data_IF_210691781796
#
_entry.id   IF_210691781796
#
_cell.length_a   1.000
_cell.length_b   1.000
_cell.length_c   1.000
_cell.angle_alpha   90.00
_cell.angle_beta   90.00
_cell.angle_gamma   90.00
#
_symmetry.space_group_name_H-M   'P 1'
#
loop_
_entity.id
_entity.type
_entity.pdbx_description
1 polymer ?
#
# COMPACT_ATOMS: atom_id res chain seq x y z
N UNK A 1 6.18 4.75 9.08
CA UNK A 1 5.49 5.80 7.97
C UNK A 1 6.55 5.74 6.77
N UNK A 2 6.29 6.55 6.10
CA UNK A 2 6.91 6.50 4.67
C UNK A 2 7.51 7.60 4.04
N UNK A 3 6.80 8.66 4.60
CA UNK A 3 7.68 9.80 5.18
C UNK A 3 7.43 10.92 6.10
N UNK A 4 8.17 11.93 6.68
CA UNK A 4 7.72 13.07 7.76
C UNK A 4 8.36 13.92 7.23
N UNK A 5 8.60 14.93 8.23
CA UNK A 5 9.26 16.51 7.89
C UNK A 5 10.63 16.28 8.26
N UNK A 6 11.47 15.22 8.09
CA UNK A 6 13.17 15.46 8.24
C UNK A 6 13.36 14.40 7.55
N UNK A 7 13.47 13.99 6.55
CA UNK A 7 13.19 13.23 5.21
C UNK A 7 12.72 13.74 3.72
N UNK A 8 13.08 13.02 2.79
CA UNK A 8 12.47 13.07 1.79
C UNK A 8 11.02 12.85 1.34
N UNK A 9 10.21 12.76 0.78
CA UNK A 9 8.63 13.10 0.39
C UNK A 9 8.51 11.43 -0.16
N UNK A 10 8.18 10.73 0.02
CA UNK A 10 8.13 9.24 -0.66
C UNK A 10 7.99 9.14 -2.71
N UNK A 11 7.19 10.16 -3.09
CA UNK A 11 6.74 10.94 -3.70
C UNK A 11 7.82 11.45 -4.74
N UNK A 12 8.79 11.83 -3.90
CA UNK A 12 10.41 12.51 -4.67
C UNK A 12 11.15 10.97 -4.87
N UNK A 13 10.95 10.65 -3.71
CA UNK A 13 11.98 9.09 -3.58
C UNK A 13 11.57 8.03 -5.23
N UNK A 14 10.35 7.88 -4.94
CA UNK A 14 9.44 7.21 -5.79
C UNK A 14 9.48 8.20 -7.23
N UNK A 15 10.08 9.31 -7.44
CA UNK A 15 10.45 10.28 -8.93
C UNK A 15 8.53 10.34 -9.46
N UNK A 16 7.59 10.55 -8.94
CA UNK A 16 6.49 10.74 -9.19
C UNK A 16 5.81 9.73 -9.26
N UNK A 17 6.29 8.34 -8.95
CA UNK A 17 5.07 7.57 -9.17
C UNK A 17 4.16 6.88 -8.24
N UNK A 18 2.81 7.50 -8.21
CA UNK A 18 1.61 7.49 -7.88
C UNK A 18 1.39 6.24 -6.96
N UNK A 19 1.76 5.23 -8.45
CA UNK A 19 1.41 3.49 -7.91
C UNK A 19 2.20 2.96 -7.24
N UNK A 20 3.22 3.43 -7.13
CA UNK A 20 4.41 3.18 -5.89
C UNK A 20 3.92 3.25 -5.17
N UNK A 21 3.37 4.58 -4.44
CA UNK A 21 3.14 5.40 -3.09
C UNK A 21 1.71 4.55 -3.11
N UNK A 22 1.08 4.18 -3.74
CA UNK A 22 -0.33 3.36 -3.41
C UNK A 22 0.10 2.10 -2.93
N UNK A 23 0.85 1.55 -3.41
CA UNK A 23 1.12 -0.29 -3.06
C UNK A 23 2.01 -0.05 -1.59
N UNK A 24 2.61 0.98 -1.58
CA UNK A 24 3.42 1.51 -0.40
C UNK A 24 2.56 1.87 0.82
N UNK A 25 1.78 2.26 0.58
CA UNK A 25 0.35 2.81 1.62
C UNK A 25 -0.15 1.66 1.81
N UNK A 26 -0.94 0.59 1.14
CA UNK A 26 -1.51 -0.72 1.12
C UNK A 26 -0.43 -1.51 2.19
N UNK A 27 0.92 -1.62 2.09
CA UNK A 27 1.47 -2.29 2.59
C UNK A 27 1.66 -1.72 4.41
N UNK A 28 1.60 -0.69 3.90
CA UNK A 28 1.95 0.43 5.78
C UNK A 28 0.51 0.26 6.54
N UNK A 29 -0.46 0.31 5.72
CA UNK A 29 -1.94 0.18 6.38
C UNK A 29 -2.31 -1.50 6.61
N UNK A 30 -0.88 -2.25 6.23
CA UNK A 30 -1.40 -3.73 6.58
C UNK A 30 -0.30 -4.14 8.33
N UNK A 31 0.74 -3.18 8.56
CA UNK A 31 1.86 -3.32 9.43
C UNK A 31 0.80 -2.91 10.58
N UNK A 32 1.24 -4.20 11.54
CA UNK A 32 0.87 -3.44 13.36
C UNK A 32 1.53 -1.99 13.52
N UNK A 33 0.73 -1.96 14.51
CA UNK A 33 0.23 -0.20 15.13
C UNK A 33 0.22 0.89 14.21
N UNK A 34 -0.09 1.88 14.63
CA UNK A 34 -1.18 2.86 13.80
C UNK A 34 -0.09 3.32 12.49
N UNK A 35 -0.56 3.32 11.51
CA UNK A 35 -0.12 4.07 10.18
C UNK A 35 0.39 5.55 11.08
N UNK A 36 1.14 6.62 10.28
CA UNK A 36 1.33 7.52 10.41
C UNK A 36 1.80 8.10 8.85
N UNK A 37 0.28 8.96 8.66
CA UNK A 37 0.62 9.87 7.45
C UNK A 37 0.89 10.83 7.32
N UNK A 38 1.87 11.80 6.88
CA UNK A 38 2.33 13.26 7.04
C UNK A 38 1.98 13.69 5.81
N UNK A 39 1.08 15.05 6.15
CA UNK A 39 0.38 16.07 5.25
C UNK A 39 0.71 15.94 3.69
N UNK A 40 -0.42 16.15 3.15
CA UNK A 40 -0.23 15.91 1.64
C UNK A 40 0.67 14.00 0.74
N UNK A 41 0.69 13.64 1.41
CA UNK A 41 1.38 12.76 1.25
C UNK A 41 -0.14 11.87 0.54
N UNK A 42 -1.22 11.73 1.41
CA UNK A 42 -2.21 11.25 0.72
C UNK A 42 -3.22 12.13 -0.40
N UNK A 43 -2.35 13.01 -0.65
CA UNK A 43 -2.90 14.50 -2.08
C UNK A 43 -2.17 14.56 -3.08
N UNK A 44 -0.80 13.80 -2.97
CA UNK A 44 0.44 13.71 -4.02
C UNK A 44 1.13 14.88 -3.45
N UNK A 45 1.19 15.25 -2.54
CA UNK A 45 2.18 16.77 -2.59
C UNK A 45 3.54 15.68 -2.53
N UNK A 46 4.30 16.72 -3.93
CA UNK A 46 5.85 16.06 -3.81
C UNK A 46 6.63 17.44 -3.49
N UNK A 47 8.20 17.34 -3.33
CA UNK A 47 9.05 18.35 -3.07
C UNK A 47 9.73 18.60 -4.56
N UNK A 48 10.66 19.65 -4.21
CA UNK A 48 11.23 20.74 -5.48
C UNK A 48 12.32 20.07 -5.40
N UNK A 49 13.49 19.71 -4.49
CA UNK A 49 14.50 19.44 -4.96
C UNK A 49 14.75 18.36 -3.34
N UNK A 50 15.94 17.68 -3.45
CA UNK A 50 16.29 16.92 -2.30
C UNK A 50 17.12 17.21 -1.14
N UNK A 51 16.21 17.02 -0.06
CA UNK A 51 16.85 17.61 1.21
C UNK A 51 18.44 17.47 1.50
N UNK A 52 19.15 16.22 1.02
CA UNK A 52 20.05 17.09 0.68
C UNK A 52 20.93 17.07 -0.62
N UNK A 53 22.31 18.18 -0.32
CA UNK A 53 23.19 18.53 -1.60
C UNK A 53 23.87 18.36 -1.99
N UNK A 54 24.73 18.91 -2.62
CA UNK A 54 25.83 18.28 -3.45
C UNK A 54 26.73 19.01 -2.42
N UNK A 55 26.58 20.15 -2.36
CA UNK A 55 27.30 21.03 -0.64
C UNK A 55 27.71 19.80 0.51
N UNK A 56 27.15 18.77 0.94
CA UNK A 56 27.35 18.32 2.15
C UNK A 56 26.09 19.02 2.99
N UNK A 57 25.33 20.37 2.82
CA UNK A 57 24.48 20.47 3.43
C UNK A 57 23.02 19.98 3.45
N UNK A 58 22.01 19.96 4.68
CA UNK A 58 20.66 19.00 4.56
C UNK A 58 19.77 20.56 5.20
N UNK A 59 18.74 20.50 4.04
CA UNK A 59 17.62 21.68 4.07
C UNK A 59 16.41 20.82 4.11
N UNK A 60 15.72 20.26 5.35
CA UNK A 60 14.71 19.82 5.95
C UNK A 60 13.39 20.82 5.16
N UNK A 61 13.88 21.76 4.85
CA UNK A 61 12.71 22.99 4.54
C UNK A 61 12.07 21.89 3.05
N UNK A 62 12.57 21.46 2.33
CA UNK A 62 12.50 20.85 1.22
C UNK A 62 11.26 19.44 1.14
N UNK A 63 10.85 18.80 2.17
CA UNK A 63 9.97 18.06 2.93
C UNK A 63 8.61 19.02 3.43
N UNK A 64 8.60 20.29 3.78
CA UNK A 64 8.19 21.23 4.88
C UNK A 64 7.34 22.13 4.04
N UNK A 65 7.19 22.36 2.66
CA UNK A 65 7.00 23.58 2.00
C UNK A 65 5.34 23.33 2.26
N UNK A 66 4.50 24.19 1.77
CA UNK A 66 3.44 24.58 2.03
C UNK A 66 2.13 23.49 1.03
N UNK A 67 0.88 23.36 1.61
CA UNK A 67 0.26 22.20 1.15
C UNK A 67 -0.16 22.99 -0.04
N UNK A 68 -0.38 22.42 -1.25
CA UNK A 68 -1.14 23.00 -2.63
C UNK A 68 -2.41 21.83 -2.87
N UNK A 69 -3.23 23.48 -1.96
CA UNK A 69 -4.91 23.12 -2.17
C UNK A 69 -5.52 23.05 -3.33
N UNK A 70 -4.87 23.72 -4.13
CA UNK A 70 -5.42 23.84 -5.58
C UNK A 70 -5.12 22.77 -6.43
N UNK A 71 -3.79 21.56 -6.18
CA UNK A 71 -3.80 20.56 -7.10
C UNK A 71 -3.79 19.25 -6.08
N UNK A 72 -4.98 19.07 -5.37
CA UNK A 72 -5.05 17.54 -5.45
C UNK A 72 -5.63 16.26 -5.74
N UNK A 73 -4.75 15.00 -5.95
CA UNK A 73 -4.75 14.07 -6.38
C UNK A 73 -6.07 13.21 -5.46
N UNK A 74 -7.94 13.56 -5.73
CA UNK A 74 -8.92 13.26 -5.56
C UNK A 74 -8.71 11.49 -5.62
N UNK A 75 -8.22 11.04 -6.35
CA UNK A 75 -8.11 9.39 -6.72
C UNK A 75 -7.07 9.15 -5.78
N UNK A 76 -5.98 9.56 -5.40
CA UNK A 76 -4.81 9.28 -4.15
C UNK A 76 -5.86 9.20 -2.69
N UNK A 77 -6.32 10.75 -2.59
CA UNK A 77 -7.29 10.72 -1.25
C UNK A 77 -8.11 9.95 -1.46
N UNK A 78 -9.03 9.53 -2.13
CA UNK A 78 -9.94 8.49 -2.40
C UNK A 78 -9.40 7.40 -1.34
N UNK A 79 -8.23 6.71 -2.43
CA UNK A 79 -7.73 5.34 -1.76
C UNK A 79 -7.11 5.37 -0.29
N UNK A 80 -6.59 6.60 0.04
CA UNK A 80 -6.03 6.22 1.42
C UNK A 80 -6.74 6.14 2.26
N UNK A 81 -8.30 7.32 1.60
CA UNK A 81 -9.84 6.62 2.73
C UNK A 81 -10.68 5.28 2.43
N UNK A 82 -10.19 4.85 1.54
CA UNK A 82 -10.36 3.03 1.43
C UNK A 82 -9.80 2.40 2.37
N UNK A 83 -8.20 2.68 2.31
CA UNK A 83 -6.87 2.29 3.32
C UNK A 83 -7.38 2.55 5.02
N UNK A 84 -7.93 3.50 5.39
CA UNK A 84 -8.57 3.54 6.76
C UNK A 84 -9.88 2.91 7.00
N UNK A 85 -10.64 2.95 6.23
CA UNK A 85 -12.34 2.11 5.69
C UNK A 85 -11.57 0.43 5.93
N UNK A 86 -11.13 0.32 5.43
CA UNK A 86 -10.62 -1.00 5.28
C UNK A 86 -9.88 -1.65 6.72
N UNK A 87 -8.75 -0.41 7.11
CA UNK A 87 -8.05 -0.55 8.18
C UNK A 87 -9.23 -0.93 9.56
N UNK A 88 -10.06 -0.05 9.36
CA UNK A 88 -11.04 0.16 10.53
C UNK A 88 -12.00 -1.35 10.51
N UNK A 89 -12.35 -1.79 9.58
CA UNK A 89 -13.41 -2.76 9.92
C UNK A 89 -12.41 -4.22 9.86
N UNK A 90 -11.41 -4.34 9.62
CA UNK A 90 -10.81 -5.38 9.70
C UNK A 90 -9.28 -5.59 10.77
N UNK A 91 -10.08 -5.02 11.93
CA UNK A 91 -8.72 -4.62 12.92
C UNK A 91 -8.05 -5.59 13.19
N UNK A 92 -8.25 -6.82 13.60
CA UNK A 92 -7.65 -8.06 13.96
C UNK A 92 -6.38 -8.53 12.41
N UNK A 93 -6.62 -8.04 11.29
CA UNK A 93 -5.81 -8.81 10.28
C UNK A 93 -4.22 -7.87 10.29
N UNK A 94 -4.09 -6.43 11.33
CA UNK A 94 -3.38 -5.94 11.09
C UNK A 94 -2.37 -5.98 12.78
N UNK A 95 -2.98 -6.68 13.97
CA UNK A 95 -3.06 -7.00 14.84
C UNK A 95 -2.66 -8.65 14.92
N UNK A 96 -2.62 -9.36 14.11
CA UNK A 96 -2.23 -10.90 13.68
C UNK A 96 -1.01 -11.16 13.34
N UNK A 97 -0.75 -12.76 13.13
CA UNK A 97 0.93 -13.21 12.85
C UNK A 97 1.12 -12.55 11.37
N UNK A 98 2.05 -11.98 10.72
CA UNK A 98 2.50 -12.12 9.48
C UNK A 98 3.89 -12.91 9.35
N UNK A 99 3.41 -13.71 7.55
CA UNK A 99 3.98 -14.49 7.56
C UNK A 99 4.31 -14.09 5.91
N UNK A 100 5.63 -14.16 5.62
CA UNK A 100 5.78 -13.95 3.99
C UNK A 100 5.51 -15.14 3.53
N UNK A 101 4.73 -15.17 2.10
CA UNK A 101 5.24 -16.87 1.85
C UNK A 101 5.88 -16.44 0.43
N UNK A 102 5.93 -15.72 0.05
CA UNK A 102 6.68 -15.89 -1.59
C UNK A 102 7.56 -14.36 -1.61
N UNK A 103 9.15 -14.66 -1.78
CA UNK A 103 9.25 -13.20 -2.27
C UNK A 103 9.70 -14.01 -3.58
N UNK A 104 9.25 -13.44 -4.64
CA UNK A 104 9.69 -13.90 -6.46
C UNK A 104 10.16 -12.98 -6.73
N UNK A 105 11.29 -13.22 -7.13
CA UNK A 105 12.41 -12.32 -8.19
C UNK A 105 12.42 -10.69 -7.95
N UNK A 106 13.46 -10.07 -7.19
CA UNK A 106 13.39 -8.75 -6.77
C UNK A 106 12.01 -7.93 -6.80
N UNK A 107 11.31 -7.51 -7.18
CA UNK A 107 9.84 -7.18 -7.77
C UNK A 107 8.49 -7.46 -7.06
N UNK A 108 8.30 -8.60 -6.37
CA UNK A 108 6.99 -9.04 -6.16
C UNK A 108 7.32 -10.06 -5.07
N UNK A 109 6.22 -8.80 -4.15
CA UNK A 109 6.33 -9.91 -2.72
C UNK A 109 4.61 -10.42 -2.36
N UNK A 110 4.74 -11.70 -1.96
CA UNK A 110 3.53 -12.07 -1.24
C UNK A 110 4.06 -12.32 0.08
N UNK A 111 2.84 -11.86 0.64
CA UNK A 111 2.85 -11.99 2.40
C UNK A 111 1.34 -12.53 2.61
N UNK A 112 0.97 -13.86 3.58
CA UNK A 112 0.15 -13.85 3.97
C UNK A 112 -0.26 -13.03 5.41
N UNK A 113 -1.56 -12.69 6.03
CA UNK A 113 -1.81 -11.76 7.41
C UNK A 113 -2.80 -12.76 8.02
N UNK A 114 -2.52 -13.90 8.92
CA UNK A 114 -3.21 -14.22 9.94
C UNK A 114 -3.61 -14.20 11.11
N UNK A 115 -4.84 -13.84 11.30
CA UNK A 115 -5.60 -13.14 12.17
C UNK A 115 -6.75 -14.16 12.96
N UNK A 116 -6.59 -14.69 14.38
CA UNK A 116 -7.04 -15.57 14.82
C UNK A 116 -8.32 -16.90 13.50
N UNK A 117 -8.90 -16.44 13.37
CA UNK A 117 -9.78 -17.91 12.59
C UNK A 117 -10.12 -17.04 10.89
N UNK A 118 -9.25 -15.94 10.69
CA UNK A 118 -9.13 -15.48 9.68
C UNK A 118 -7.71 -15.14 8.81
N UNK A 119 -7.57 -15.39 7.53
CA UNK A 119 -6.59 -15.04 6.66
C UNK A 119 -6.77 -14.11 5.74
N UNK A 120 -5.79 -13.23 5.37
CA UNK A 120 -6.02 -12.63 4.32
C UNK A 120 -4.50 -12.97 3.57
N UNK A 121 -4.09 -12.43 2.17
CA UNK A 121 -3.25 -12.22 1.51
C UNK A 121 -3.19 -10.70 1.02
N UNK A 122 -1.77 -10.22 0.79
CA UNK A 122 -1.35 -8.76 0.79
C UNK A 122 -0.40 -9.13 -0.52
N UNK A 123 -0.59 -9.03 -1.87
CA UNK A 123 -0.14 -9.18 -3.05
C UNK A 123 0.72 -8.19 -3.37
N UNK A 124 1.64 -7.85 -3.56
CA UNK A 124 2.29 -6.36 -4.22
C UNK A 124 3.28 -7.05 -5.16
N UNK A 125 3.33 -6.24 -6.76
CA UNK A 125 4.11 -6.76 -7.42
C UNK A 125 4.38 -5.25 -8.16
N UNK A 126 5.35 -4.91 -8.20
CA UNK A 126 6.13 -3.76 -8.57
C UNK A 126 7.19 -3.37 -9.71
N UNK A 127 7.18 -5.28 -10.43
CA UNK A 127 7.48 -5.13 -11.48
C UNK A 127 6.42 -5.05 -12.90
N UNK A 128 7.32 -4.91 -14.08
CA UNK A 128 6.35 -4.68 -15.43
C UNK A 128 5.53 -6.49 -15.60
N UNK A 129 5.95 -7.31 -14.87
CA UNK A 129 5.58 -9.34 -15.17
C UNK A 129 4.84 -9.10 -14.70
N UNK A 130 3.21 -9.47 -15.04
CA UNK A 130 2.56 -10.35 -14.14
C UNK A 130 2.71 -11.09 -13.17
N UNK A 131 2.10 -11.27 -12.07
CA UNK A 131 2.74 -12.63 -11.45
C UNK A 131 1.28 -12.94 -11.37
N UNK A 132 1.16 -14.69 -11.53
CA UNK A 132 -0.10 -15.22 -10.92
C UNK A 132 -0.25 -15.46 -9.60
N UNK A 133 -1.34 -14.99 -9.03
CA UNK A 133 -1.45 -15.72 -7.35
C UNK A 133 -2.58 -16.95 -7.28
N UNK A 134 -1.88 -18.08 -6.07
CA UNK A 134 -2.73 -18.82 -6.12
C UNK A 134 -3.61 -18.90 -4.86
N UNK A 135 -4.84 -17.74 -5.23
CA UNK A 135 -5.67 -17.38 -4.54
C UNK A 135 -6.61 -18.32 -3.99
N UNK A 136 -7.28 -19.42 -2.73
CA UNK A 136 -8.02 -20.22 -2.09
C UNK A 136 -9.56 -19.73 -2.92
N UNK A 137 -10.45 -20.29 -3.45
CA UNK A 137 -12.42 -20.09 -3.60
C UNK A 137 -12.81 -19.54 -2.92
N UNK A 138 -13.68 -18.86 -2.54
CA UNK A 138 -14.41 -17.98 -2.25
C UNK A 138 -13.42 -16.96 -1.22
N UNK A 139 -12.71 -16.65 -1.70
CA UNK A 139 -11.86 -15.39 -1.55
C UNK A 139 -12.77 -14.15 -1.75
N UNK A 140 -12.57 -13.20 -1.19
CA UNK A 140 -13.06 -11.90 -1.29
C UNK A 140 -11.67 -10.46 -1.51
N UNK A 141 -11.60 -9.97 -2.60
CA UNK A 141 -11.11 -8.64 -2.89
C UNK A 141 -11.30 -7.61 -1.64
N UNK A 142 -10.08 -7.00 -0.90
CA UNK A 142 -10.87 -6.01 0.19
C UNK A 142 -10.50 -4.56 -0.17
N UNK A 143 -9.20 -4.60 -1.28
CA UNK A 143 -8.58 -3.68 -1.82
C UNK A 143 -7.66 -3.66 -3.01
N UNK A 144 -7.74 -2.67 -4.07
CA UNK A 144 -6.38 -2.71 -4.92
C UNK A 144 -6.08 -1.53 -5.15
N UNK A 145 -4.56 -1.52 -5.47
CA UNK A 145 -4.39 0.07 -6.38
C UNK A 145 -4.20 0.51 -7.16
N UNK A 146 -4.95 -0.75 -8.11
CA UNK A 146 -5.70 -0.33 -9.18
C UNK A 146 -7.09 -0.30 -8.92
N UNK A 147 -8.00 0.93 -9.58
CA UNK A 147 -9.29 0.99 -10.18
C UNK A 147 -10.43 -0.08 -10.39
N UNK A 148 -10.19 -1.21 -10.47
CA UNK A 148 -10.94 -2.44 -10.53
C UNK A 148 -11.33 -3.30 -9.57
N UNK A 149 -12.87 -3.40 -9.23
CA UNK A 149 -13.26 -4.76 -8.58
C UNK A 149 -13.19 -4.79 -6.62
N UNK A 150 -13.47 -3.97 -6.00
CA UNK A 150 -14.02 -4.06 -4.61
C UNK A 150 -14.99 -5.01 -4.53
N UNK A 151 -14.56 -5.91 -3.70
CA UNK A 151 -15.54 -7.00 -3.33
C UNK A 151 -15.90 -8.16 -4.01
N UNK A 152 -15.29 -8.12 -5.25
CA UNK A 152 -15.26 -9.69 -6.35
C UNK A 152 -14.69 -10.74 -5.81
N UNK A 153 -15.30 -11.93 -6.02
CA UNK A 153 -15.12 -13.14 -5.58
C UNK A 153 -14.08 -13.84 -6.56
N UNK A 154 -12.97 -13.64 -5.96
CA UNK A 154 -11.52 -14.45 -7.07
C UNK A 154 -11.24 -15.86 -7.49
N UNK A 155 -11.33 -16.31 -8.28
CA UNK A 155 -10.88 -18.37 -8.15
C UNK A 155 -9.84 -18.16 -9.06
N UNK A 156 -9.28 -17.10 -10.00
CA UNK A 156 -7.14 -17.19 -10.09
C UNK A 156 -7.23 -15.71 -10.46
N UNK A 157 -6.10 -15.26 -9.49
CA UNK A 157 -6.01 -13.96 -9.71
C UNK A 157 -5.08 -13.38 -10.73
N UNK A 158 -4.56 -12.78 -11.47
CA UNK A 158 -3.24 -12.74 -12.49
C UNK A 158 -2.72 -10.97 -11.34
N UNK A 159 -2.05 -10.72 -11.24
CA UNK A 159 -1.55 -9.34 -10.32
C UNK A 159 -0.44 -8.90 -11.48
N UNK A 160 -1.32 -7.78 -12.37
CA UNK A 160 -0.29 -7.04 -12.97
C UNK A 160 0.83 -6.10 -11.84
N UNK A 161 1.39 -4.82 -12.54
CA UNK A 161 1.95 -3.92 -11.57
C UNK A 161 1.29 -3.73 -10.62
N UNK A 162 1.26 -3.63 -9.59
CA UNK A 162 -0.15 -3.50 -8.44
C UNK A 162 -0.20 -3.78 -7.01
N UNK A 163 -0.64 -3.27 -6.17
CA UNK A 163 -1.14 -4.71 -5.27
C UNK A 163 -2.36 -4.51 -4.98
N UNK A 164 -2.80 -5.78 -4.18
CA UNK A 164 -4.30 -6.59 -3.62
C UNK A 164 -4.05 -6.87 -2.28
N UNK A 165 -5.43 -6.65 -1.41
CA UNK A 165 -5.45 -7.16 -0.20
C UNK A 165 -6.57 -8.19 -0.07
N UNK A 166 -6.83 -9.43 -0.22
CA UNK A 166 -7.64 -10.49 -0.30
C UNK A 166 -7.64 -10.82 1.13
N UNK A 167 -9.08 -10.95 1.36
CA UNK A 167 -9.68 -12.27 2.61
C UNK A 167 -10.10 -13.58 1.97
N UNK A 168 -9.56 -14.42 2.50
CA UNK A 168 -10.13 -15.87 2.27
C UNK A 168 -10.96 -16.39 3.10
N UNK A 169 -12.31 -16.79 2.33
CA UNK A 169 -13.05 -17.24 3.18
C UNK A 169 -12.87 -18.26 4.18
N UNK A 170 -13.66 -18.26 5.39
CA UNK A 170 -13.55 -19.62 6.96
C UNK A 170 -13.20 -20.73 5.69
N UNK A 171 -12.49 -21.39 5.50
CA UNK A 171 -12.46 -23.08 4.98
C UNK A 171 -13.73 -23.71 5.11
N UNK A 172 -14.62 -24.05 4.70
CA UNK A 172 -15.67 -24.97 5.29
C UNK A 172 -14.86 -26.33 5.65
N UNK A 173 -14.39 -26.54 6.44
CA UNK A 173 -14.11 -27.38 6.93
C UNK A 173 -15.08 -28.49 7.26
N UNK A 174 -14.97 -28.79 5.71
CA UNK A 174 -15.29 -30.37 5.70
C UNK A 174 -15.22 -31.95 6.51
#
# INVERSE_FOLDING_TARGET
FLDNHDMNRFLWVARGDVDLLKMAALYQFTLPRPPIIYYGTETGLEQWHDVEYDDGSRKSEESRIPMDWENIDVSLLAFYRDLIRVRREHPDLWSGVRQILRETTDDALVVALYAADRTATLAINRGKVPVRLGIPLGSRVLLRTTAQDEGVETTDTVLPRSAMLVLHGSGAGG
#
